data_IF_823831090248
#
_entry.id   IF_823831090248
#
_cell.length_a   1.000
_cell.length_b   1.000
_cell.length_c   1.000
_cell.angle_alpha   90.00
_cell.angle_beta   90.00
_cell.angle_gamma   90.00
#
_symmetry.space_group_name_H-M   'P 1'
#
loop_
_entity.id
_entity.type
_entity.pdbx_description
1 polymer ?
#
# COMPACT_ATOMS: atom_id res chain seq x y z
N UNK A 1 -16.76 3.57 7.65
CA UNK A 1 -14.77 3.45 7.47
C UNK A 1 -14.84 2.97 6.36
N UNK A 2 -13.99 3.29 4.90
CA UNK A 2 -13.96 3.02 4.30
C UNK A 2 -11.96 2.12 4.13
N UNK A 3 -11.64 1.63 3.36
CA UNK A 3 -10.71 0.79 3.86
C UNK A 3 -10.28 0.44 2.57
N UNK A 4 -8.83 -0.35 2.01
CA UNK A 4 -8.47 -0.26 0.64
C UNK A 4 -7.71 -1.34 1.38
N UNK A 5 -6.99 -2.32 0.51
CA UNK A 5 -6.23 -3.40 1.17
C UNK A 5 -4.73 -3.34 -0.12
N UNK A 6 -3.84 -3.60 0.39
CA UNK A 6 -2.32 -4.45 -0.67
C UNK A 6 -2.04 -5.27 -0.17
N UNK A 7 -2.52 -6.60 -0.08
CA UNK A 7 -1.83 -7.71 0.16
C UNK A 7 -0.40 -8.39 -0.01
N UNK A 8 0.38 -7.27 -1.14
CA UNK A 8 2.00 -7.29 -1.53
C UNK A 8 2.22 -6.64 -0.26
N UNK A 9 1.80 -5.37 0.13
CA UNK A 9 2.17 -4.53 0.83
C UNK A 9 2.73 -3.66 0.01
N UNK A 10 2.91 -2.02 0.61
CA UNK A 10 3.31 -0.86 0.17
C UNK A 10 4.03 0.15 1.45
N UNK A 11 5.48 0.55 0.61
CA UNK A 11 5.77 1.45 1.40
C UNK A 11 6.00 3.32 1.59
N UNK A 12 5.01 3.09 1.13
CA UNK A 12 4.63 4.97 0.44
C UNK A 12 3.07 5.27 0.44
N UNK A 13 2.76 6.09 0.64
CA UNK A 13 1.46 6.70 0.59
C UNK A 13 1.28 8.17 0.47
N UNK A 14 0.70 8.60 -0.74
CA UNK A 14 0.19 9.77 -1.43
C UNK A 14 -1.08 9.84 -2.00
N UNK A 15 -1.84 11.26 -1.67
CA UNK A 15 -3.32 11.24 -2.38
C UNK A 15 -3.35 12.64 -2.70
N UNK A 16 -4.82 13.17 -3.40
CA UNK A 16 -5.14 14.35 -3.12
C UNK A 16 -6.39 14.19 -2.12
N UNK A 17 -7.12 15.16 -1.10
CA UNK A 17 -7.95 15.02 -0.18
C UNK A 17 -8.53 16.13 -0.18
N UNK A 18 -9.91 16.46 0.02
CA UNK A 18 -10.90 17.38 0.75
C UNK A 18 -11.89 16.65 1.80
N UNK A 19 -11.93 17.58 2.74
CA UNK A 19 -12.82 16.85 4.26
C UNK A 19 -13.97 18.23 4.11
N UNK A 20 -15.14 17.51 4.49
CA UNK A 20 -16.19 18.56 5.36
C UNK A 20 -16.02 18.43 7.19
N UNK A 21 -15.35 17.50 7.80
CA UNK A 21 -15.06 17.30 8.72
C UNK A 21 -13.78 16.93 9.09
N UNK A 22 -13.37 17.15 10.68
CA UNK A 22 -12.30 16.33 10.86
C UNK A 22 -12.04 14.76 10.35
N UNK A 23 -11.14 14.39 9.43
CA UNK A 23 -11.04 12.62 8.77
C UNK A 23 -9.70 12.96 9.34
N UNK A 24 -9.64 11.56 8.74
CA UNK A 24 -8.15 10.74 8.64
C UNK A 24 -7.76 9.58 7.81
N UNK A 25 -6.45 9.20 7.32
CA UNK A 25 -5.82 8.75 6.61
C UNK A 25 -5.20 8.13 7.70
N UNK A 26 -5.27 6.65 7.75
CA UNK A 26 -4.58 5.72 8.81
C UNK A 26 -3.98 4.35 7.83
N UNK A 27 -3.07 4.22 8.25
CA UNK A 27 -2.25 3.22 7.65
C UNK A 27 -1.48 2.09 8.31
N UNK A 28 -2.20 0.88 8.45
CA UNK A 28 -1.78 -0.38 8.66
C UNK A 28 -1.01 -1.54 8.32
N UNK A 29 -0.11 -2.13 9.68
CA UNK A 29 0.65 -3.02 9.20
C UNK A 29 0.13 -4.34 8.42
N UNK A 30 -1.75 -4.81 9.03
CA UNK A 30 -2.56 -5.78 8.57
C UNK A 30 -3.20 -5.34 7.99
N UNK A 31 -4.31 -6.62 6.77
CA UNK A 31 -4.90 -6.09 6.23
C UNK A 31 -6.40 -5.45 6.96
N UNK A 32 -7.40 -5.17 6.50
CA UNK A 32 -8.77 -4.44 7.06
C UNK A 32 -8.29 -3.70 7.78
N UNK A 33 -7.44 -2.81 7.87
CA UNK A 33 -7.10 -1.72 9.12
C UNK A 33 -6.63 -2.35 10.68
N UNK A 34 -6.20 -4.17 10.56
CA UNK A 34 -5.86 -4.43 11.80
C UNK A 34 -4.24 -4.63 11.77
N UNK A 35 -3.71 -4.77 12.73
CA UNK A 35 -2.72 -5.16 13.08
C UNK A 35 -1.85 -3.34 13.64
N UNK A 36 -0.72 -2.93 13.48
CA UNK A 36 0.21 -1.80 14.18
C UNK A 36 -0.40 -0.70 13.16
N UNK A 37 -0.94 0.49 13.67
CA UNK A 37 -0.96 1.64 13.40
C UNK A 37 0.35 2.38 13.09
N UNK A 38 1.14 2.42 11.80
CA UNK A 38 1.93 2.78 11.19
C UNK A 38 2.20 4.20 11.26
N UNK A 39 1.05 5.16 10.87
CA UNK A 39 0.90 6.40 10.35
C UNK A 39 -0.15 6.44 10.42
N UNK A 40 -0.71 7.84 10.36
CA UNK A 40 -1.85 8.80 10.63
C UNK A 40 -1.60 10.48 10.24
N UNK A 41 -2.45 10.81 9.36
CA UNK A 41 -2.70 12.40 8.92
C UNK A 41 -4.11 12.48 9.32
N UNK A 42 -4.11 14.00 9.28
CA UNK A 42 -5.45 14.51 9.44
C UNK A 42 -5.80 15.19 7.92
N UNK A 43 -6.96 15.00 7.56
CA UNK A 43 -7.33 15.45 6.34
C UNK A 43 -7.94 17.27 6.18
N UNK A 44 -7.56 17.80 5.26
CA UNK A 44 -7.92 19.16 5.37
C UNK A 44 -9.16 19.14 5.34
N UNK A 45 -9.84 20.58 5.83
CA UNK A 45 -11.25 20.99 5.74
C UNK A 45 -12.27 21.56 5.02
N UNK A 46 -11.28 21.73 3.65
CA UNK A 46 -12.40 22.25 2.34
C UNK A 46 -12.66 21.06 1.65
N UNK A 47 -14.02 20.90 1.05
CA UNK A 47 -14.14 19.82 0.46
C UNK A 47 -14.16 19.79 -1.26
N UNK A 48 -13.84 21.40 -1.35
CA UNK A 48 -13.93 22.16 -2.78
C UNK A 48 -12.45 22.08 -3.17
N UNK A 49 -12.05 21.85 -2.42
CA UNK A 49 -9.97 22.02 -2.44
C UNK A 49 -9.39 20.97 -2.47
N UNK A 50 -9.06 19.96 -3.23
CA UNK A 50 -8.43 18.34 -3.32
C UNK A 50 -6.69 18.62 -3.17
N UNK A 51 -6.14 19.08 -1.82
CA UNK A 51 -4.91 19.34 -2.34
C UNK A 51 -4.03 18.01 -1.81
N UNK A 52 -3.52 17.74 -2.16
CA UNK A 52 -1.62 17.30 -2.28
C UNK A 52 -1.67 16.58 -0.49
N UNK A 53 -1.72 15.25 -0.48
CA UNK A 53 -1.27 15.04 1.21
C UNK A 53 -0.30 13.33 0.92
N UNK A 54 0.43 13.48 2.33
CA UNK A 54 1.04 11.82 2.23
C UNK A 54 0.41 11.20 3.87
N UNK A 55 0.59 10.05 3.88
CA UNK A 55 1.15 9.34 5.14
C UNK A 55 2.35 9.26 5.30
N UNK A 56 3.36 9.25 6.43
CA UNK A 56 4.57 9.33 6.41
C UNK A 56 4.73 7.89 7.86
N UNK A 57 5.46 6.99 7.10
CA UNK A 57 5.21 5.93 8.04
C UNK A 57 6.65 5.32 7.55
N UNK A 58 7.09 4.22 8.22
CA UNK A 58 8.26 3.40 8.06
C UNK A 58 7.80 2.06 8.07
N UNK A 59 8.20 0.69 7.48
CA UNK A 59 7.85 -0.75 7.41
C UNK A 59 7.13 -0.68 6.15
N UNK A 60 6.18 -1.70 6.07
CA UNK A 60 5.59 -2.32 4.96
C UNK A 60 4.18 -2.44 5.58
N UNK A 61 3.32 -1.72 5.20
CA UNK A 61 1.38 -1.10 5.42
C UNK A 61 0.87 -2.43 4.73
N UNK A 62 0.07 -3.01 5.04
CA UNK A 62 -0.89 -4.00 3.94
C UNK A 62 -2.16 -3.26 4.06
N UNK A 63 -2.56 -1.91 4.61
CA UNK A 63 -3.58 -1.41 4.44
C UNK A 63 -3.57 -0.14 4.69
N UNK A 64 -4.84 0.68 4.00
CA UNK A 64 -4.86 2.14 4.48
C UNK A 64 -6.26 2.62 4.70
N UNK A 65 -6.99 3.56 5.75
CA UNK A 65 -8.16 3.24 6.29
C UNK A 65 -8.72 4.84 6.11
N UNK A 66 -9.62 5.29 5.50
CA UNK A 66 -10.34 6.82 5.52
C UNK A 66 -11.16 6.87 6.81
N UNK A 67 -10.67 6.95 7.98
CA UNK A 67 -11.34 7.12 9.33
C UNK A 67 -12.33 8.78 9.45
N UNK A 68 -13.69 8.27 9.79
CA UNK A 68 -14.13 9.84 9.52
C UNK A 68 -15.92 9.29 9.57
N UNK A 69 -16.46 10.26 9.98
CA UNK A 69 -18.35 9.78 9.53
C UNK A 69 -18.55 9.76 7.74
N UNK A 70 -19.43 9.12 7.72
CA UNK A 70 -19.90 8.17 6.23
C UNK A 70 -20.13 9.57 5.41
N UNK A 71 -19.49 10.25 4.26
CA UNK A 71 -19.36 11.01 3.12
C UNK A 71 -19.14 12.16 3.77
N UNK A 72 -18.18 12.30 4.88
CA UNK A 72 -17.21 13.54 5.56
C UNK A 72 -16.04 13.57 4.79
N UNK A 73 -15.71 13.15 3.92
CA UNK A 73 -13.93 13.12 3.35
C UNK A 73 -13.92 12.51 1.64
N UNK A 74 -13.22 12.74 0.73
CA UNK A 74 -13.13 12.65 -0.45
C UNK A 74 -11.46 12.02 -0.26
N UNK A 75 -10.75 11.25 -1.11
CA UNK A 75 -9.27 10.66 -1.36
C UNK A 75 -9.54 10.98 -3.00
N UNK A 76 -7.89 11.39 -4.21
CA UNK A 76 -8.57 11.31 -4.93
C UNK A 76 -7.15 10.98 -5.37
N UNK A 77 -6.72 10.47 -6.50
CA UNK A 77 -4.76 10.72 -7.11
C UNK A 77 -4.03 9.66 -6.10
N UNK A 78 -4.52 8.77 -5.62
CA UNK A 78 -4.15 7.65 -4.71
C UNK A 78 -2.91 7.06 -5.74
N UNK A 79 -1.54 7.25 -4.53
CA UNK A 79 -0.05 6.88 -5.06
C UNK A 79 0.23 5.86 -4.33
N UNK A 80 0.87 4.98 -4.43
CA UNK A 80 1.58 3.68 -3.93
C UNK A 80 2.51 3.69 -3.96
N UNK A 81 3.89 3.06 -3.75
CA UNK A 81 4.77 1.80 -4.13
C UNK A 81 4.84 0.90 -3.60
N UNK A 82 4.21 0.07 -4.47
CA UNK A 82 3.94 -1.32 -3.86
C UNK A 82 5.48 -2.37 -3.43
N UNK A 83 5.78 -3.25 -2.27
CA UNK A 83 6.90 -4.02 -2.65
C UNK A 83 6.22 -5.20 -3.80
N UNK A 84 7.48 -5.71 -3.91
CA UNK A 84 7.59 -6.72 -4.82
C UNK A 84 7.08 -7.92 -4.54
N UNK A 85 6.09 -8.55 -5.35
CA UNK A 85 5.59 -9.56 -4.77
C UNK A 85 6.04 -10.46 -4.26
N UNK A 86 6.05 -11.72 -3.19
CA UNK A 86 7.49 -12.64 -2.81
C UNK A 86 7.17 -13.39 -3.93
N UNK A 87 6.22 -13.94 -4.61
CA UNK A 87 6.23 -14.99 -5.75
C UNK A 87 6.96 -14.12 -6.87
N UNK A 88 7.10 -12.90 -7.30
CA UNK A 88 8.05 -12.44 -8.42
C UNK A 88 9.65 -13.30 -7.94
N UNK A 89 9.88 -13.25 -6.62
CA UNK A 89 11.06 -13.80 -6.22
C UNK A 89 11.33 -15.47 -6.74
N UNK A 90 9.92 -15.67 -6.17
CA UNK A 90 9.93 -17.29 -6.47
C UNK A 90 10.02 -17.73 -7.61
N UNK A 91 9.66 -17.31 -8.28
CA UNK A 91 9.50 -17.33 -10.19
C UNK A 91 10.38 -17.16 -10.74
N UNK A 92 11.54 -15.82 -10.49
CA UNK A 92 12.76 -15.78 -10.54
C UNK A 92 14.07 -17.15 -10.22
N UNK A 93 13.59 -17.16 -8.96
CA UNK A 93 14.12 -18.39 -8.34
C UNK A 93 14.08 -19.69 -9.03
N UNK A 94 12.95 -20.09 -9.24
CA UNK A 94 12.25 -20.59 -10.16
C UNK A 94 12.86 -21.07 -11.55
N UNK A 95 13.22 -20.06 -12.58
CA UNK A 95 13.44 -19.81 -13.38
C UNK A 95 15.23 -20.37 -13.36
N UNK A 96 15.87 -19.59 -12.73
CA UNK A 96 17.31 -19.41 -12.39
C UNK A 96 17.32 -21.37 -11.91
N UNK A 97 16.85 -22.29 -10.72
CA UNK A 97 17.04 -23.29 -10.65
C UNK A 97 16.97 -24.08 -12.33
N UNK A 98 15.37 -24.06 -13.16
CA UNK A 98 15.34 -24.72 -14.07
C UNK A 98 16.65 -24.30 -15.09
N UNK A 99 17.27 -23.36 -15.38
CA UNK A 99 18.24 -23.12 -16.20
C UNK A 99 19.69 -23.59 -15.71
N UNK A 100 19.52 -23.97 -14.27
CA UNK A 100 21.18 -24.51 -13.97
C UNK A 100 20.70 -25.87 -14.18
N UNK A 101 19.79 -26.20 -13.71
CA UNK A 101 19.44 -28.08 -14.33
C UNK A 101 19.85 -28.00 -15.86
N UNK A 102 19.00 -27.88 -16.53
CA UNK A 102 19.10 -27.57 -18.20
C UNK A 102 20.86 -27.72 -18.33
N UNK A 103 21.50 -26.58 -17.66
CA UNK A 103 23.00 -26.29 -18.31
C UNK A 103 23.55 -27.93 -17.57
N UNK A 104 23.54 -28.20 -16.06
CA UNK A 104 23.74 -29.52 -15.67
C UNK A 104 23.61 -30.69 -16.33
N UNK A 105 22.68 -30.90 -17.28
CA UNK A 105 22.19 -31.82 -18.27
C UNK A 105 23.20 -31.66 -19.68
N UNK A 106 22.94 -30.72 -19.99
CA UNK A 106 23.74 -30.34 -21.50
C UNK A 106 25.47 -30.67 -21.01
N UNK A 107 26.02 -30.73 -19.95
CA UNK A 107 27.82 -31.09 -19.26
C UNK A 107 27.62 -32.33 -19.34
N UNK A 108 26.82 -33.34 -18.74
CA UNK A 108 26.73 -34.55 -18.72
C UNK A 108 26.09 -35.86 -20.01
N UNK A 109 25.97 -35.12 -21.07
CA UNK A 109 25.64 -35.74 -22.43
C UNK A 109 27.53 -35.31 -23.07
#
# INVERSE_FOLDING_TARGET
MAVANVAAGFTSLSFTSGAFSTSYMDVYSGLNGTGTLLGSVQLGSNPYAFAATSVTFSGVAQSFVLRGGSGQAGIDDVQITTVPEPETYGMMLAGLALVGVAARRKQRA
#
